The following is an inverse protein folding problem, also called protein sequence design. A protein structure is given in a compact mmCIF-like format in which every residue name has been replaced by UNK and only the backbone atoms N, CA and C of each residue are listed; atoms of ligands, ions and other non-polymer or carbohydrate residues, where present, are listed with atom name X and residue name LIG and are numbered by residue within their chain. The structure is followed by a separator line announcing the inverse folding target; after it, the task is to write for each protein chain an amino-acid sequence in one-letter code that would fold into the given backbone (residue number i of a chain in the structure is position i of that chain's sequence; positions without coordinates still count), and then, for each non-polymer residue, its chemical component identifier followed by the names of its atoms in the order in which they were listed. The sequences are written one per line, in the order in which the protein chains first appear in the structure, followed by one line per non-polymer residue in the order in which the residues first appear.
data_IF_267509795920
#
_entry.id   IF_267509795920
#
_cell.length_a   1.000
_cell.length_b   1.000
_cell.length_c   1.000
_cell.angle_alpha   90.00
_cell.angle_beta   90.00
_cell.angle_gamma   90.00
#
_symmetry.space_group_name_H-M   'P 1'
#
loop_
_entity.id
_entity.type
_entity.pdbx_description
1 polymer ?
#
# COMPACT_ATOMS: atom_id res chain seq x y z
N UNK A 1 -30.55 6.43 -0.31
CA UNK A 1 -29.52 5.73 -0.40
C UNK A 1 -29.43 4.36 -0.73
N UNK A 2 -28.81 3.76 -1.85
CA UNK A 2 -28.53 2.73 -2.26
C UNK A 2 -27.68 2.02 -1.25
N UNK A 3 -27.45 0.92 0.04
CA UNK A 3 -26.75 0.18 0.12
C UNK A 3 -25.71 -0.54 -0.52
N UNK A 4 -26.03 -1.01 -1.53
CA UNK A 4 -25.97 -2.21 -2.55
C UNK A 4 -24.63 -1.43 -3.05
N UNK A 5 -24.55 -0.47 -3.22
CA UNK A 5 -24.29 0.91 -4.37
C UNK A 5 -22.53 0.84 -3.68
N UNK A 6 -23.20 1.49 -2.56
CA UNK A 6 -21.74 2.04 -1.31
C UNK A 6 -21.34 0.98 -1.07
N UNK A 7 -21.41 -0.73 -0.56
CA UNK A 7 -20.40 -1.89 -0.59
C UNK A 7 -19.88 -1.86 -1.85
N UNK A 8 -20.46 -2.20 -3.19
CA UNK A 8 -19.78 -2.21 -4.28
C UNK A 8 -18.71 -1.24 -4.60
N UNK A 9 -18.79 -0.10 -4.48
CA UNK A 9 -17.73 0.85 -4.24
C UNK A 9 -16.79 1.05 -3.03
N UNK A 10 -17.11 0.98 -1.93
CA UNK A 10 -15.89 0.34 -0.68
C UNK A 10 -15.17 -1.19 -0.97
N UNK A 11 -15.82 -2.35 -1.30
CA UNK A 11 -15.10 -3.08 -1.64
C UNK A 11 -14.22 -2.63 -3.26
N UNK A 12 -14.69 -2.03 -4.42
CA UNK A 12 -13.59 -1.67 -5.33
C UNK A 12 -12.51 -1.12 -5.50
N UNK A 13 -12.82 -0.13 -4.23
CA UNK A 13 -11.59 0.86 -3.79
C UNK A 13 -11.24 0.39 -2.75
N UNK A 14 -11.04 -1.07 -1.99
CA UNK A 14 -10.22 -1.76 -1.18
C UNK A 14 -10.03 -2.85 -2.25
N UNK A 15 -9.92 -3.01 -3.18
CA UNK A 15 -9.52 -4.07 -3.96
C UNK A 15 -8.36 -3.38 -4.94
N UNK A 16 -8.30 -1.84 -5.70
CA UNK A 16 -8.21 -1.06 -5.98
C UNK A 16 -6.13 -0.17 -5.20
N UNK A 17 -7.18 0.08 -4.03
CA UNK A 17 -6.24 0.50 -3.43
C UNK A 17 -5.03 -0.52 -2.94
N UNK A 18 -5.37 -1.50 -2.52
CA UNK A 18 -4.26 -3.01 -2.33
C UNK A 18 -3.44 -3.47 -3.52
N UNK A 19 -4.01 -3.09 -4.73
CA UNK A 19 -3.58 -3.32 -5.82
C UNK A 19 -2.56 -2.29 -6.33
N UNK A 20 -2.94 -1.35 -5.96
CA UNK A 20 -1.72 0.13 -6.46
C UNK A 20 -0.62 -0.32 -5.72
N UNK A 21 -0.57 -0.78 -4.17
CA UNK A 21 0.41 -1.07 -3.27
C UNK A 21 1.43 -1.98 -3.74
N UNK A 22 0.79 -2.87 -4.55
CA UNK A 22 1.49 -4.09 -5.14
C UNK A 22 2.14 -3.54 -6.20
N UNK A 23 1.46 -2.87 -6.98
CA UNK A 23 2.39 -2.21 -8.43
C UNK A 23 3.19 -1.56 -7.63
N UNK A 24 2.79 -0.71 -7.11
CA UNK A 24 4.31 0.35 -6.77
C UNK A 24 4.97 -0.13 -6.11
N UNK A 25 5.32 -1.78 -5.00
CA UNK A 25 6.13 -2.17 -4.70
C UNK A 25 6.99 -2.76 -6.35
N UNK A 26 6.40 -3.22 -6.47
CA UNK A 26 7.35 -4.04 -7.88
C UNK A 26 7.75 -2.83 -8.81
N UNK A 27 7.26 -1.80 -8.88
CA UNK A 27 8.03 -0.82 -9.46
C UNK A 27 9.26 -0.36 -8.93
N UNK A 28 9.13 -0.68 -7.57
CA UNK A 28 10.67 0.15 -6.92
C UNK A 28 11.13 -1.20 -6.79
N UNK A 29 11.17 -2.80 -6.71
CA UNK A 29 12.00 -3.46 -6.78
C UNK A 29 12.77 -3.77 -7.89
N UNK A 30 12.14 -2.90 -9.33
CA UNK A 30 12.37 -3.52 -10.30
C UNK A 30 13.80 -2.09 -10.86
N UNK A 31 13.02 -0.75 -10.31
CA UNK A 31 13.60 0.03 -10.44
C UNK A 31 14.96 0.18 -9.34
N UNK A 32 15.41 -0.69 -8.44
CA UNK A 32 16.24 -0.16 -7.23
C UNK A 32 16.38 -1.53 -7.00
N UNK A 33 17.35 -2.14 -8.36
CA UNK A 33 17.85 -3.49 -8.58
C UNK A 33 19.43 -3.66 -7.47
N UNK A 34 19.85 -2.40 -7.68
CA UNK A 34 21.65 -2.38 -6.92
C UNK A 34 21.37 -2.07 -5.71
N UNK A 35 20.38 -1.22 -5.21
CA UNK A 35 19.77 -1.07 -3.75
C UNK A 35 18.89 -1.31 -2.88
N UNK A 36 20.12 -1.83 -1.52
CA UNK A 36 19.25 -3.05 -0.77
C UNK A 36 18.29 -2.42 -0.04
N UNK A 37 17.94 -0.90 0.24
CA UNK A 37 17.03 -0.19 0.87
C UNK A 37 16.10 -0.02 -0.25
N UNK A 38 16.11 0.37 -0.89
CA UNK A 38 15.02 0.02 -2.35
C UNK A 38 13.90 -1.50 -2.44
N UNK A 39 14.67 -1.86 -2.53
CA UNK A 39 14.61 -3.49 -2.74
C UNK A 39 13.44 -3.82 -1.92
N UNK A 40 14.49 -3.73 -0.34
CA UNK A 40 13.39 -4.32 1.08
C UNK A 40 11.94 -3.37 0.83
N UNK A 41 12.14 -1.87 0.37
CA UNK A 41 10.95 -1.00 0.56
C UNK A 41 9.93 -1.25 -0.48
N UNK A 42 10.52 -2.04 -1.75
CA UNK A 42 9.47 -2.90 -2.74
C UNK A 42 8.82 -3.75 -2.04
N UNK A 43 9.72 -5.02 -1.33
CA UNK A 43 9.30 -5.64 -0.85
C UNK A 43 7.95 -5.55 0.28
N UNK A 44 8.28 -4.32 1.31
CA UNK A 44 7.18 -3.97 1.81
C UNK A 44 5.81 -3.48 1.20
N UNK A 45 6.15 -2.26 0.49
CA UNK A 45 4.73 -2.27 -0.49
C UNK A 45 3.75 -3.59 -0.44
N UNK A 46 4.95 -4.32 -1.19
CA UNK A 46 3.81 -5.82 -1.90
C UNK A 46 3.34 -6.21 -0.35
N UNK A 47 4.02 -6.98 0.69
CA UNK A 47 3.19 -7.07 1.67
C UNK A 47 2.49 -6.03 2.37
N UNK A 48 2.30 -5.10 2.58
CA UNK A 48 1.48 -4.03 3.04
C UNK A 48 0.19 -4.10 1.72
N UNK A 49 0.20 -4.25 0.16
CA UNK A 49 -0.69 -4.38 -0.38
C UNK A 49 -1.54 -5.57 -0.24
N UNK A 50 -0.77 -6.30 -0.14
CA UNK A 50 -1.51 -8.34 0.32
C UNK A 50 -2.39 -7.80 1.42
N UNK A 51 -1.68 -7.41 2.85
CA UNK A 51 -2.10 -7.39 4.22
C UNK A 51 -3.37 -6.44 4.23
N UNK A 52 -3.59 -5.17 3.36
CA UNK A 52 -4.44 -4.26 3.20
C UNK A 52 -5.74 -5.23 2.73
N UNK A 53 -5.27 -5.67 1.61
CA UNK A 53 -6.58 -6.63 0.34
C UNK A 53 -7.41 -7.71 1.88
N UNK A 54 -6.59 -8.20 2.09
CA UNK A 54 -7.11 -9.65 3.56
C UNK A 54 -7.96 -8.29 4.52
N UNK A 55 -7.35 -7.47 4.84
CA UNK A 55 -8.23 -6.64 6.12
C UNK A 55 -9.16 -5.98 5.51
N UNK A 56 -9.10 -5.14 4.94
CA UNK A 56 -10.31 -4.66 3.61
C UNK A 56 -11.59 -5.96 3.29
N UNK A 57 -11.54 -7.00 3.38
CA UNK A 57 -12.23 -7.69 2.98
C UNK A 57 -12.88 -8.24 4.26
N UNK A 58 -12.21 -8.40 5.42
CA UNK A 58 -12.77 -9.18 6.16
C UNK A 58 -12.82 -8.59 7.39
N UNK A 59 -11.90 -7.39 7.63
CA UNK A 59 -12.26 -6.44 8.96
C UNK A 59 -13.55 -5.12 8.16
N UNK A 60 -13.01 -4.32 7.40
CA UNK A 60 -13.89 -3.40 6.52
C UNK A 60 -13.55 -2.58 7.57
N UNK A 61 -12.72 -1.91 8.60
CA UNK A 61 -12.86 -0.64 8.99
C UNK A 61 -12.05 0.05 8.26
N UNK A 62 -12.69 1.53 7.87
CA UNK A 62 -11.83 2.39 7.49
C UNK A 62 -10.37 2.86 8.36
N UNK A 63 -10.51 2.80 9.22
CA UNK A 63 -9.71 3.90 10.18
C UNK A 63 -8.60 2.65 10.25
N UNK A 64 -8.44 1.49 10.01
CA UNK A 64 -7.30 0.56 10.06
C UNK A 64 -7.03 0.27 8.58
N UNK A 65 -7.64 0.35 7.77
CA UNK A 65 -7.00 0.39 6.11
C UNK A 65 -6.61 2.34 6.12
N UNK A 66 -7.21 2.77 6.71
CA UNK A 66 -6.61 4.27 6.38
C UNK A 66 -5.06 4.22 7.12
N UNK A 67 -5.11 3.56 7.92
CA UNK A 67 -3.85 3.58 8.89
C UNK A 67 -2.81 2.88 8.01
N UNK A 68 -2.91 1.68 7.04
CA UNK A 68 -2.12 1.31 7.01
C UNK A 68 -1.71 2.07 5.69
N UNK A 69 -2.29 2.46 4.88
CA UNK A 69 -1.93 3.65 3.89
C UNK A 69 -1.04 4.48 4.51
N UNK A 70 -1.44 5.25 5.60
CA UNK A 70 -0.72 6.26 5.96
C UNK A 70 0.99 5.76 7.01
N UNK A 71 0.89 4.70 7.31
CA UNK A 71 1.88 3.91 7.80
C UNK A 71 2.62 3.69 6.72
N UNK A 72 2.18 3.24 5.74
CA UNK A 72 3.38 2.90 4.03
C UNK A 72 3.69 4.16 3.67
N UNK A 73 3.27 5.43 3.10
CA UNK A 73 3.36 6.62 3.59
C UNK A 73 4.49 7.27 3.71
N UNK A 74 4.03 7.28 5.28
CA UNK A 74 5.54 7.81 6.41
C UNK A 74 6.60 6.67 6.15
N UNK A 75 6.21 5.76 5.93
CA UNK A 75 8.07 4.53 5.57
C UNK A 75 8.48 5.13 4.67
N UNK A 76 7.57 5.15 3.13
CA UNK A 76 8.48 5.29 2.22
C UNK A 76 8.62 6.87 2.10
N UNK A 77 8.12 8.03 2.25
CA UNK A 77 8.13 9.09 3.07
C UNK A 77 9.55 9.58 3.32
N UNK A 78 9.67 9.01 4.46
CA UNK A 78 11.01 9.23 5.52
C UNK A 78 12.13 8.42 4.16
N UNK A 79 12.00 7.60 4.15
CA UNK A 79 12.94 6.96 3.21
C UNK A 79 13.69 7.66 2.26
N UNK A 80 12.95 8.28 1.55
CA UNK A 80 12.68 8.88 0.04
C UNK A 80 13.71 10.11 0.67
N UNK A 81 13.55 10.95 2.08
CA UNK A 81 14.20 11.59 2.40
C UNK A 81 15.64 11.33 2.22
N UNK A 82 15.90 10.36 3.27
CA UNK A 82 17.10 9.96 3.76
C UNK A 82 17.61 9.50 2.64
N UNK A 83 17.42 8.68 1.78
CA UNK A 83 18.22 8.37 0.17
C UNK A 83 18.95 9.89 -0.71
N UNK A 84 17.85 10.88 -0.67
CA UNK A 84 17.94 11.88 -1.51
C UNK A 84 18.72 13.29 -0.37
N UNK A 85 19.19 12.81 0.86
CA UNK A 85 19.21 13.43 1.91
C UNK A 85 21.26 13.83 1.80
N UNK A 86 22.43 13.03 1.28
CA UNK A 86 23.53 13.35 0.74
C UNK A 86 23.93 12.77 -0.46
#
# INVERSE_FOLDING_TARGET
FNPSIFAFLTALTIYLAGIFLIIIGLIIIVGNRDNKYGFWMGILGIVLGVIYIILGTYINNPLILGSLIGIWLLVTGVLNLLDNGY
#
